data_IF_493065351170
#
_entry.id   IF_493065351170
#
_cell.length_a   1.000
_cell.length_b   1.000
_cell.length_c   1.000
_cell.angle_alpha   90.00
_cell.angle_beta   90.00
_cell.angle_gamma   90.00
#
_symmetry.space_group_name_H-M   'P 1'
#
loop_
_entity.id
_entity.type
_entity.pdbx_description
1 polymer ?
#
# COMPACT_ATOMS: atom_id res chain seq x y z
N UNK A 1 -22.76 1.09 7.88
CA UNK A 1 -21.33 0.92 8.40
C UNK A 1 -20.45 2.40 8.44
N UNK A 2 -20.05 2.82 9.60
CA UNK A 2 -19.08 4.35 8.70
C UNK A 2 -17.90 4.08 8.13
N UNK A 3 -17.29 4.66 7.83
CA UNK A 3 -16.00 5.03 7.22
C UNK A 3 -14.80 5.01 8.25
N UNK A 4 -14.21 3.83 9.09
CA UNK A 4 -13.38 4.06 9.90
C UNK A 4 -12.11 3.68 9.62
N UNK A 5 -11.89 3.22 8.36
CA UNK A 5 -10.22 3.02 8.05
C UNK A 5 -10.20 2.85 6.32
N UNK A 6 -9.89 4.25 6.65
CA UNK A 6 -9.50 4.81 4.72
C UNK A 6 -8.21 3.79 4.06
N UNK A 7 -7.18 3.39 4.74
CA UNK A 7 -6.13 2.76 4.26
C UNK A 7 -7.00 1.25 3.78
N UNK A 8 -7.50 0.88 4.77
CA UNK A 8 -8.21 -0.74 4.08
C UNK A 8 -9.18 -0.76 3.21
N UNK A 9 -9.91 0.57 2.88
CA UNK A 9 -10.48 0.61 1.77
C UNK A 9 -10.29 0.83 0.59
N UNK A 10 -8.67 1.59 0.63
CA UNK A 10 -7.58 1.68 -0.64
C UNK A 10 -7.26 0.35 -1.22
N UNK A 11 -6.94 -0.69 -0.32
CA UNK A 11 -6.28 -2.03 -0.14
C UNK A 11 -7.13 -2.72 -0.67
N UNK A 12 -8.54 -3.05 -0.21
CA UNK A 12 -9.80 -3.51 -1.01
C UNK A 12 -10.26 -3.14 -2.15
N UNK A 13 -10.31 -1.83 -2.42
CA UNK A 13 -10.32 -1.72 -3.58
C UNK A 13 -9.78 -1.75 -4.89
N UNK A 14 -8.55 -2.17 -4.25
CA UNK A 14 -7.08 -2.77 -5.18
C UNK A 14 -7.59 -4.00 -5.57
N UNK A 15 -7.23 -4.34 -5.08
CA UNK A 15 -7.85 -6.15 -4.58
C UNK A 15 -9.65 -6.50 -5.50
N UNK A 16 -10.46 -5.68 -5.28
CA UNK A 16 -11.47 -6.17 -6.01
C UNK A 16 -11.22 -5.71 -7.61
N UNK A 17 -10.91 -4.52 -7.68
CA UNK A 17 -10.44 -4.13 -8.66
C UNK A 17 -9.54 -5.15 -9.74
N UNK A 18 -8.55 -5.79 -9.47
CA UNK A 18 -7.87 -6.52 -9.44
C UNK A 18 -8.42 -8.58 -10.13
N UNK A 19 -9.89 -8.43 -9.07
CA UNK A 19 -10.63 -9.48 -9.27
C UNK A 19 -11.14 -9.32 -10.32
N UNK A 20 -11.84 -8.49 -10.40
CA UNK A 20 -12.60 -7.71 -11.98
C UNK A 20 -11.85 -7.51 -13.10
N UNK A 21 -10.45 -7.74 -13.18
CA UNK A 21 -9.87 -7.21 -14.67
C UNK A 21 -9.89 -5.88 -15.15
N UNK A 22 -10.11 -4.91 -13.95
CA UNK A 22 -9.97 -3.44 -14.64
C UNK A 22 -8.60 -2.74 -14.29
N UNK A 23 -8.44 -2.16 -15.12
CA UNK A 23 -7.49 -0.98 -15.44
C UNK A 23 -6.84 -0.19 -14.31
N UNK A 24 -8.26 0.38 -14.26
CA UNK A 24 -7.85 1.74 -12.98
C UNK A 24 -8.80 1.20 -11.88
N UNK A 25 -9.13 2.06 -11.00
CA UNK A 25 -9.45 2.01 -9.67
C UNK A 25 -8.93 4.02 -9.54
N UNK A 26 -10.26 3.91 -8.79
CA UNK A 26 -10.66 5.71 -8.25
C UNK A 26 -10.70 5.54 -7.29
N UNK A 27 -10.70 6.41 -6.01
CA UNK A 27 -11.12 6.42 -4.54
C UNK A 27 -10.72 7.97 -4.56
N UNK A 28 -11.39 8.49 -3.09
CA UNK A 28 -10.82 9.77 -2.59
C UNK A 28 -9.62 9.59 -2.15
N UNK A 29 -8.66 10.86 -2.02
CA UNK A 29 -6.88 10.76 -2.04
C UNK A 29 -6.63 10.91 -0.15
N UNK A 30 -5.87 10.55 -0.06
CA UNK A 30 -5.19 11.16 0.96
C UNK A 30 -3.46 11.35 1.20
N UNK A 31 -2.84 12.36 1.87
CA UNK A 31 -1.45 12.26 2.05
C UNK A 31 -0.84 10.43 2.48
N UNK A 32 -1.50 10.14 2.91
CA UNK A 32 -1.34 8.66 3.25
C UNK A 32 -1.79 7.80 2.15
N UNK A 33 -2.94 7.95 1.65
CA UNK A 33 -3.03 7.04 0.49
C UNK A 33 -1.91 7.09 -1.01
N UNK A 34 -1.67 8.22 -1.32
CA UNK A 34 -0.82 8.97 -1.77
C UNK A 34 0.71 8.27 -2.02
N UNK A 35 1.19 8.45 -0.55
CA UNK A 35 2.32 7.99 0.25
C UNK A 35 2.54 5.92 -0.24
N UNK A 36 1.32 5.38 0.55
CA UNK A 36 1.59 3.97 -0.08
C UNK A 36 1.80 3.93 -1.47
N UNK A 37 0.73 4.30 -2.79
CA UNK A 37 0.79 4.14 -3.80
C UNK A 37 1.98 4.04 -4.29
N UNK A 38 2.81 5.17 -4.10
CA UNK A 38 3.58 5.91 -4.47
C UNK A 38 5.27 4.85 -3.93
N UNK A 39 4.91 3.99 -2.90
CA UNK A 39 5.33 2.92 -2.54
C UNK A 39 5.73 1.42 -3.46
N UNK A 40 4.15 1.39 -3.77
CA UNK A 40 3.82 0.55 -4.57
C UNK A 40 3.93 0.49 -6.07
N UNK A 41 4.55 2.07 -6.61
CA UNK A 41 4.76 2.18 -7.79
C UNK A 41 6.21 2.22 -8.22
N UNK A 42 6.94 2.69 -7.05
CA UNK A 42 8.49 2.42 -7.08
C UNK A 42 8.89 0.96 -6.39
N UNK A 43 8.42 0.47 -6.17
CA UNK A 43 8.35 -1.34 -5.93
C UNK A 43 7.70 -2.12 -7.09
N UNK A 44 6.99 -1.29 -8.34
CA UNK A 44 6.52 -1.93 -9.31
C UNK A 44 5.64 -2.76 -9.63
N UNK A 45 4.77 -2.62 -8.61
CA UNK A 45 3.62 -3.38 -8.05
C UNK A 45 2.25 -2.64 -8.90
N UNK A 46 2.44 -1.07 -9.20
CA UNK A 46 0.91 -0.87 -10.01
C UNK A 46 1.83 0.41 -11.11
N UNK A 47 1.26 0.89 -12.12
CA UNK A 47 1.61 0.89 -13.18
C UNK A 47 1.91 2.42 -13.16
N UNK A 48 1.24 3.46 -12.54
CA UNK A 48 1.25 4.75 -12.09
C UNK A 48 0.12 4.67 -11.34
N UNK A 49 0.09 6.19 -10.83
CA UNK A 49 -1.50 6.69 -10.28
C UNK A 49 -1.21 8.53 -10.20
N UNK A 50 -2.32 9.11 -9.75
CA UNK A 50 -2.70 10.32 -10.17
C UNK A 50 -3.53 10.70 -9.33
N UNK A 51 -3.31 11.85 -8.84
CA UNK A 51 -4.42 12.74 -7.53
C UNK A 51 -4.33 14.06 -8.73
N UNK A 52 -6.37 14.00 -8.66
CA UNK A 52 -7.00 15.14 -9.16
C UNK A 52 -6.51 17.02 -8.05
N UNK A 53 -6.49 17.76 -8.84
CA UNK A 53 -5.95 18.94 -8.07
C UNK A 53 -7.48 19.78 -7.48
N UNK A 54 -8.47 18.72 -7.42
CA UNK A 54 -9.50 19.73 -7.11
C UNK A 54 -9.89 19.46 -5.63
N UNK A 55 -11.48 20.49 -5.62
CA UNK A 55 -11.44 20.70 -3.97
C UNK A 55 -11.54 19.49 -2.89
N UNK A 56 -12.00 18.36 -3.51
CA UNK A 56 -12.18 17.03 -3.80
C UNK A 56 -11.31 15.90 -4.32
N UNK A 57 -9.71 15.93 -3.96
CA UNK A 57 -9.16 15.20 -4.45
C UNK A 57 -8.97 13.85 -4.91
N UNK A 58 -9.06 13.03 -6.22
CA UNK A 58 -9.32 11.44 -6.10
C UNK A 58 -8.14 10.75 -6.29
N UNK A 59 -7.39 9.83 -6.21
CA UNK A 59 -6.60 8.94 -6.42
C UNK A 59 -6.96 8.05 -7.14
N UNK A 60 -6.17 7.84 -8.91
CA UNK A 60 -6.69 6.99 -9.39
C UNK A 60 -5.26 6.11 -9.83
N UNK A 61 -5.53 5.06 -9.56
CA UNK A 61 -4.36 3.91 -9.73
C UNK A 61 -4.38 3.43 -10.45
N UNK A 62 -3.82 2.90 -11.75
CA UNK A 62 -3.05 2.31 -12.88
C UNK A 62 -2.46 0.89 -12.25
N UNK A 63 -3.72 -0.43 -12.34
CA UNK A 63 -3.27 -1.77 -11.83
C UNK A 63 -2.37 -2.14 -13.29
N UNK A 64 -1.58 -3.05 -12.62
CA UNK A 64 -0.38 -3.94 -13.60
C UNK A 64 -0.78 -5.50 -13.63
N UNK A 65 -0.58 -6.08 -14.87
CA UNK A 65 -1.37 -7.15 -15.07
C UNK A 65 0.02 -7.89 -15.88
N UNK A 66 0.28 -8.77 -15.73
CA UNK A 66 1.16 -9.85 -16.68
C UNK A 66 1.14 -11.00 -16.19
N UNK A 67 0.62 -11.38 -18.43
CA UNK A 67 0.37 -12.82 -19.07
C UNK A 67 -0.99 -13.09 -18.50
N UNK A 68 -2.23 -12.13 -18.34
CA UNK A 68 -3.48 -12.13 -18.17
C UNK A 68 -3.67 -12.40 -16.13
N UNK A 69 -2.58 -12.48 -15.66
CA UNK A 69 -2.73 -12.09 -14.39
C UNK A 69 -2.04 -10.68 -13.55
N UNK A 70 -3.12 -10.97 -12.13
CA UNK A 70 -2.73 -9.65 -11.46
C UNK A 70 -1.17 -9.38 -10.89
N UNK A 71 -0.07 -8.69 -10.86
CA UNK A 71 0.88 -8.65 -10.27
C UNK A 71 0.77 -8.32 -8.81
N UNK A 72 -0.27 -8.04 -8.56
CA UNK A 72 -0.68 -8.10 -6.59
C UNK A 72 -1.21 -9.33 -6.26
N UNK A 73 -0.41 -10.56 -6.01
CA UNK A 73 -1.31 -11.59 -5.50
C UNK A 73 -1.48 -11.64 -4.35
N UNK A 74 -1.52 -10.65 -3.46
CA UNK A 74 -1.74 -10.79 -2.02
C UNK A 74 -1.81 -9.53 -1.28
N UNK A 75 -2.77 -8.88 -1.02
CA UNK A 75 -2.53 -7.09 -0.39
C UNK A 75 -3.33 -7.67 1.18
N UNK A 76 -2.90 -7.12 2.01
CA UNK A 76 -3.27 -7.21 3.47
C UNK A 76 -3.31 -5.99 4.46
N UNK A 77 -4.11 -5.46 4.75
CA UNK A 77 -3.87 -4.25 5.95
C UNK A 77 -3.25 -5.06 7.51
N UNK A 78 -2.66 -4.75 8.28
CA UNK A 78 -2.01 -5.21 9.18
C UNK A 78 -1.67 -4.21 10.35
N UNK A 79 -1.22 -3.28 10.73
CA UNK A 79 -2.21 -2.17 11.49
C UNK A 79 -3.58 -1.58 11.38
N UNK A 80 -4.17 -1.99 12.03
CA UNK A 80 -5.84 -1.10 11.83
C UNK A 80 -5.98 -0.54 13.29
N UNK A 81 -7.17 0.66 13.33
CA UNK A 81 -7.80 1.26 13.95
C UNK A 81 -7.70 0.65 15.33
N UNK A 82 -8.07 -0.61 15.38
CA UNK A 82 -8.83 -1.08 16.40
C UNK A 82 -7.55 -2.00 16.97
N UNK A 83 -6.52 -2.46 16.49
CA UNK A 83 -5.14 -2.88 16.99
C UNK A 83 -4.01 -2.26 16.16
N UNK A 84 -3.09 -1.39 16.46
CA UNK A 84 -2.20 -0.77 15.74
C UNK A 84 -0.74 -1.39 15.96
N UNK A 85 -0.15 -2.16 15.08
CA UNK A 85 0.89 -2.60 14.87
C UNK A 85 2.00 -2.09 14.62
N UNK A 86 2.99 -1.66 15.71
CA UNK A 86 4.22 -1.26 15.79
C UNK A 86 5.75 -2.46 16.01
N UNK A 87 6.64 -1.92 14.87
CA UNK A 87 8.28 -2.82 15.12
C UNK A 87 9.08 -2.16 15.26
N UNK A 88 9.70 -2.66 15.73
CA UNK A 88 11.52 -2.31 15.78
C UNK A 88 11.94 -2.28 14.40
N UNK A 89 13.14 -2.26 14.21
CA UNK A 89 14.15 -2.10 12.83
C UNK A 89 13.93 -4.03 12.75
N UNK A 90 14.65 -4.87 13.59
CA UNK A 90 15.19 -6.06 13.81
C UNK A 90 13.53 -6.92 13.64
N UNK A 91 12.63 -6.28 14.19
CA UNK A 91 11.31 -7.07 14.19
C UNK A 91 10.32 -6.76 13.08
N UNK A 92 11.23 -6.14 11.69
CA UNK A 92 9.85 -5.57 10.45
C UNK A 92 9.62 -7.58 10.51
N UNK A 93 8.74 -7.10 9.70
CA UNK A 93 8.00 -8.70 9.21
C UNK A 93 8.75 -8.61 7.75
N UNK A 94 9.27 -9.86 7.03
CA UNK A 94 9.54 -10.60 5.66
C UNK A 94 8.70 -10.99 5.45
N UNK A 95 8.01 -10.12 3.77
CA UNK A 95 7.31 -11.22 3.30
C UNK A 95 7.29 -11.97 2.41
N UNK A 96 7.19 -13.17 2.35
CA UNK A 96 7.59 -14.33 1.47
C UNK A 96 8.79 -14.81 1.31
N UNK A 97 9.84 -14.27 2.44
CA UNK A 97 11.25 -14.37 2.38
C UNK A 97 11.86 -13.57 1.66
N UNK A 98 11.51 -12.37 1.69
CA UNK A 98 11.50 -10.85 0.81
C UNK A 98 11.23 -10.96 -0.35
N UNK A 99 10.39 -11.68 -1.15
CA UNK A 99 10.00 -11.45 -2.49
C UNK A 99 8.59 -10.28 -2.52
N UNK A 100 8.09 -10.54 -1.21
CA UNK A 100 7.09 -9.20 -0.60
C UNK A 100 7.53 -8.19 -0.22
N UNK A 101 6.76 -7.03 -0.18
CA UNK A 101 6.94 -6.31 0.52
C UNK A 101 6.20 -5.74 1.95
N UNK A 102 6.78 -5.72 2.76
CA UNK A 102 5.92 -4.67 4.33
C UNK A 102 6.27 -3.05 3.92
N UNK A 103 4.82 -2.23 3.78
CA UNK A 103 4.32 -0.85 3.71
C UNK A 103 4.81 -0.71 5.47
N UNK A 104 5.88 0.23 5.69
CA UNK A 104 5.93 0.79 7.17
C UNK A 104 6.21 2.29 6.84
N UNK A 105 5.30 2.86 7.96
CA UNK A 105 5.18 4.38 8.01
C UNK A 105 6.25 4.46 9.19
N UNK A 106 7.37 5.26 9.22
CA UNK A 106 8.48 5.65 10.11
C UNK A 106 8.94 7.24 10.64
N UNK A 107 9.45 7.91 11.03
CA UNK A 107 9.68 8.91 11.27
C UNK A 107 10.11 9.79 9.89
N UNK A 108 10.28 9.10 9.21
CA UNK A 108 11.62 9.58 7.77
C UNK A 108 10.55 9.02 6.58
N UNK A 109 8.77 9.00 6.65
CA UNK A 109 8.17 8.85 5.94
C UNK A 109 7.91 7.28 5.83
N UNK A 110 6.78 7.00 4.70
CA UNK A 110 6.17 5.66 3.99
C UNK A 110 6.95 5.14 3.37
N UNK A 111 7.67 3.99 3.72
CA UNK A 111 8.49 3.39 2.92
C UNK A 111 8.76 1.97 2.97
N UNK A 112 9.48 1.14 2.43
CA UNK A 112 9.42 -0.13 2.05
C UNK A 112 10.13 -1.18 3.58
N UNK A 113 10.19 -2.23 3.95
CA UNK A 113 10.68 -2.69 5.17
C UNK A 113 12.09 -3.08 5.17
N UNK A 114 12.42 -2.80 3.71
CA UNK A 114 14.45 -3.06 3.41
C UNK A 114 14.95 -1.69 3.34
N UNK A 115 14.20 -0.64 2.84
CA UNK A 115 14.34 0.63 3.05
C UNK A 115 14.61 1.33 4.76
N UNK A 116 13.63 0.77 5.47
CA UNK A 116 13.33 1.07 7.05
C UNK A 116 14.69 0.72 7.57
N UNK A 117 15.24 -0.84 7.37
CA UNK A 117 16.09 -1.66 7.96
C UNK A 117 17.25 -1.34 7.06
N UNK A 118 17.72 -0.60 5.93
CA UNK A 118 18.56 0.12 5.63
C UNK A 118 19.28 1.42 6.41
N UNK A 119 17.58 2.22 6.53
CA UNK A 119 17.74 3.65 7.48
C UNK A 119 18.08 3.38 8.89
N UNK A 120 17.90 2.16 9.52
CA UNK A 120 17.81 2.03 10.61
C UNK A 120 16.54 2.09 11.41
N UNK A 121 15.75 2.17 11.20
CA UNK A 121 14.76 2.87 11.77
C UNK A 121 13.22 2.25 11.43
N UNK A 122 13.27 1.59 12.83
CA UNK A 122 11.05 0.82 12.81
C UNK A 122 9.92 1.99 12.46
N UNK A 123 9.22 1.35 12.68
CA UNK A 123 7.74 2.09 12.69
C UNK A 123 6.34 1.27 12.44
N UNK A 124 5.47 1.59 12.39
CA UNK A 124 3.86 1.07 12.10
C UNK A 124 3.81 0.49 10.66
N UNK A 125 3.75 -0.99 11.06
CA UNK A 125 3.39 -1.88 9.59
C UNK A 125 2.19 -1.74 9.35
N UNK A 126 2.24 -0.83 8.16
CA UNK A 126 0.91 -0.73 7.38
C UNK A 126 0.33 -1.63 6.58
N UNK A 127 0.99 -2.13 5.96
CA UNK A 127 0.45 -3.12 4.57
C UNK A 127 1.48 -3.86 4.58
N UNK A 128 1.63 -5.72 3.97
CA UNK A 128 2.11 -6.50 2.95
C UNK A 128 1.56 -6.31 1.74
N UNK A 129 2.53 -6.63 1.33
CA UNK A 129 2.34 -6.92 -0.63
C UNK A 129 3.09 -7.98 -1.15
N UNK A 130 2.49 -9.00 -1.80
CA UNK A 130 2.83 -9.90 -2.92
C UNK A 130 2.00 -9.81 -4.11
#
# INVERSE_FOLDING_TARGET
MSMQDPLADMLTRIRNAQMAEKTVVSMPSSKLKAAVAKVLKDEGYIADFQITAEAKPLLSIELKYFEGKPVIEEVKRISRPGLRQYKSVDQLPKVRGGLGVSIVSTNKGVMTDRAARAAGVGGEVLCTVF
#
